data_IF_439577341878
#
_entry.id   IF_439577341878
#
_cell.length_a   1.000
_cell.length_b   1.000
_cell.length_c   1.000
_cell.angle_alpha   90.00
_cell.angle_beta   90.00
_cell.angle_gamma   90.00
#
_symmetry.space_group_name_H-M   'P 1'
#
loop_
_entity.id
_entity.type
_entity.pdbx_description
1 polymer ?
#
# COMPACT_ATOMS: atom_id res chain seq x y z
N UNK A 1 -34.83 -12.51 -32.24
CA UNK A 1 -34.01 -12.82 -31.92
C UNK A 1 -33.56 -14.21 -31.27
N UNK A 2 -32.68 -14.86 -31.15
CA UNK A 2 -32.60 -16.05 -31.26
C UNK A 2 -31.81 -16.24 -29.55
N UNK A 3 -32.82 -16.96 -28.49
CA UNK A 3 -32.66 -17.34 -27.47
C UNK A 3 -31.19 -17.78 -26.95
N UNK A 4 -30.76 -18.27 -27.45
CA UNK A 4 -29.64 -19.44 -27.23
C UNK A 4 -28.11 -18.33 -27.22
N UNK A 5 -28.55 -17.20 -28.49
CA UNK A 5 -27.08 -16.10 -27.97
C UNK A 5 -27.42 -15.07 -27.13
N UNK A 6 -28.72 -15.25 -26.29
CA UNK A 6 -28.74 -14.40 -25.06
C UNK A 6 -28.54 -15.07 -23.82
N UNK A 7 -28.73 -16.48 -23.82
CA UNK A 7 -27.79 -17.09 -22.85
C UNK A 7 -26.21 -16.98 -22.75
N UNK A 8 -25.88 -17.21 -24.07
CA UNK A 8 -24.38 -16.88 -24.20
C UNK A 8 -23.78 -15.91 -23.88
N UNK A 9 -24.64 -14.93 -24.09
CA UNK A 9 -23.98 -13.41 -23.77
C UNK A 9 -24.20 -13.32 -22.50
N UNK A 10 -25.00 -13.86 -21.51
CA UNK A 10 -25.17 -13.29 -20.11
C UNK A 10 -24.28 -14.32 -19.35
N UNK A 11 -24.10 -15.58 -19.87
CA UNK A 11 -22.82 -16.65 -19.38
C UNK A 11 -21.78 -15.72 -19.37
N UNK A 12 -21.18 -15.01 -21.04
CA UNK A 12 -20.19 -14.73 -20.96
C UNK A 12 -19.66 -13.16 -20.16
N UNK A 13 -20.96 -11.83 -19.99
CA UNK A 13 -21.27 -11.61 -18.90
C UNK A 13 -20.64 -11.70 -17.85
N UNK A 14 -21.55 -12.84 -17.00
CA UNK A 14 -20.99 -13.04 -15.97
C UNK A 14 -19.20 -13.87 -15.61
N UNK A 15 -19.37 -14.57 -16.63
CA UNK A 15 -17.95 -15.20 -16.72
C UNK A 15 -16.61 -13.83 -16.68
N UNK A 16 -16.97 -12.52 -17.19
CA UNK A 16 -15.69 -11.48 -17.28
C UNK A 16 -15.75 -11.28 -16.03
N UNK A 17 -16.97 -10.47 -15.34
CA UNK A 17 -17.25 -10.14 -14.11
C UNK A 17 -16.34 -11.14 -12.89
N UNK A 18 -16.66 -12.58 -12.69
CA UNK A 18 -15.88 -13.25 -12.05
C UNK A 18 -14.58 -13.31 -12.00
N UNK A 19 -13.90 -13.29 -13.46
CA UNK A 19 -12.43 -13.10 -13.64
C UNK A 19 -12.17 -11.49 -12.77
N UNK A 20 -12.94 -10.47 -13.37
CA UNK A 20 -12.55 -9.40 -13.03
C UNK A 20 -12.27 -9.39 -11.09
N UNK A 21 -13.50 -10.00 -10.73
CA UNK A 21 -13.34 -10.13 -9.99
C UNK A 21 -12.52 -10.77 -8.92
N UNK A 22 -11.96 -11.63 -9.55
CA UNK A 22 -10.95 -12.70 -9.15
C UNK A 22 -9.59 -11.82 -9.48
N UNK A 23 -9.59 -11.26 -9.99
CA UNK A 23 -8.66 -10.37 -10.35
C UNK A 23 -8.20 -9.37 -9.43
N UNK A 24 -9.27 -8.34 -9.05
CA UNK A 24 -9.00 -7.47 -8.56
C UNK A 24 -8.74 -8.00 -6.65
N UNK A 25 -9.38 -8.95 -6.24
CA UNK A 25 -9.46 -9.59 -5.21
C UNK A 25 -7.26 -10.16 -5.17
N UNK A 26 -6.93 -10.44 -6.26
CA UNK A 26 -5.47 -11.18 -6.46
C UNK A 26 -4.46 -9.98 -6.33
N UNK A 27 -4.71 -8.94 -6.94
CA UNK A 27 -3.66 -7.65 -7.27
C UNK A 27 -3.98 -6.87 -5.92
N UNK A 28 -4.95 -6.64 -5.18
CA UNK A 28 -4.76 -5.67 -3.69
C UNK A 28 -5.33 -6.09 -2.68
N UNK A 29 -5.42 -7.80 -2.83
CA UNK A 29 -6.15 -8.38 -1.33
C UNK A 29 -7.63 -8.61 -1.38
N UNK A 30 -8.28 -7.08 -0.82
CA UNK A 30 -9.73 -6.76 -0.67
C UNK A 30 -9.84 -5.25 -0.94
N UNK A 31 -11.14 -4.63 -1.15
CA UNK A 31 -11.38 -3.18 -1.02
C UNK A 31 -12.37 -3.23 0.16
N UNK A 32 -12.34 -2.12 0.62
CA UNK A 32 -13.40 -1.68 1.98
C UNK A 32 -13.53 -0.46 1.03
N UNK A 33 -14.48 -0.24 0.20
CA UNK A 33 -15.01 1.25 -0.49
C UNK A 33 -15.56 1.97 0.12
N UNK A 34 -15.76 2.03 1.33
CA UNK A 34 -16.13 3.24 3.00
C UNK A 34 -15.15 3.90 3.01
N UNK A 35 -13.96 2.99 3.47
CA UNK A 35 -12.66 3.64 3.31
C UNK A 35 -11.78 4.43 2.36
N UNK A 36 -11.61 3.31 1.21
CA UNK A 36 -11.15 3.73 0.40
C UNK A 36 -11.94 5.26 -0.21
N UNK A 37 -13.44 5.34 -0.23
CA UNK A 37 -13.80 6.45 -0.84
C UNK A 37 -13.87 7.72 0.39
N UNK A 38 -13.56 7.09 1.54
CA UNK A 38 -13.42 8.24 2.47
C UNK A 38 -11.96 8.66 2.63
N UNK A 39 -10.85 8.88 1.75
CA UNK A 39 -9.74 8.96 1.20
C UNK A 39 -9.92 10.69 0.96
N UNK A 40 -9.11 11.72 1.98
CA UNK A 40 -9.24 12.71 0.46
C UNK A 40 -7.72 13.02 -0.14
N UNK A 41 -8.03 13.92 -1.09
CA UNK A 41 -6.63 14.03 -1.57
C UNK A 41 -6.62 15.80 -1.63
N UNK A 42 -5.25 16.42 -1.12
CA UNK A 42 -5.19 17.68 -1.00
C UNK A 42 -4.14 17.67 -2.47
N UNK A 43 -4.55 18.90 -3.18
CA UNK A 43 -3.40 18.64 -4.37
C UNK A 43 -2.40 20.11 -3.65
N UNK A 44 -0.85 19.87 -3.88
CA UNK A 44 0.07 21.05 -3.56
C UNK A 44 0.08 21.93 -4.62
N UNK A 45 -0.44 23.34 -4.36
CA UNK A 45 -0.12 24.46 -5.18
C UNK A 45 0.97 24.62 -5.87
N UNK A 46 1.23 24.67 -7.12
CA UNK A 46 2.47 24.85 -7.74
C UNK A 46 3.67 23.52 -7.98
N UNK A 47 2.55 22.41 -7.46
CA UNK A 47 4.07 21.35 -7.25
C UNK A 47 2.99 19.67 -8.26
N UNK A 48 3.76 18.98 -8.21
CA UNK A 48 3.50 17.84 -9.12
C UNK A 48 2.77 16.49 -7.94
N UNK A 49 3.20 17.04 -6.75
CA UNK A 49 2.76 16.28 -5.43
C UNK A 49 1.07 16.66 -5.24
N UNK A 50 0.52 15.66 -4.03
CA UNK A 50 -0.88 15.77 -3.38
C UNK A 50 -0.46 14.94 -1.93
N UNK A 51 -1.07 15.72 -0.97
CA UNK A 51 -1.18 14.81 0.40
C UNK A 51 -2.22 14.02 0.34
N UNK A 52 -2.36 12.83 0.56
CA UNK A 52 -3.72 11.68 0.78
C UNK A 52 -4.30 11.62 1.84
N UNK A 53 -4.83 11.84 2.25
CA UNK A 53 -5.30 11.69 4.02
C UNK A 53 -6.14 10.26 4.11
N UNK A 54 -5.52 9.43 4.84
CA UNK A 54 -6.75 8.67 5.21
C UNK A 54 -7.07 8.75 6.96
N UNK A 55 -7.77 7.55 7.28
CA UNK A 55 -8.70 7.58 9.14
C UNK A 55 -7.23 7.37 9.72
N UNK A 56 -5.89 7.17 9.29
CA UNK A 56 -4.81 6.50 9.93
C UNK A 56 -3.64 7.61 9.62
N UNK A 57 -3.26 8.16 8.87
CA UNK A 57 -2.35 9.02 8.19
C UNK A 57 -2.40 10.24 7.24
N UNK A 58 -1.36 10.87 6.83
CA UNK A 58 -1.01 11.84 5.70
C UNK A 58 0.04 11.81 5.23
N UNK A 59 0.16 11.23 4.07
CA UNK A 59 1.27 10.90 3.30
C UNK A 59 1.41 11.97 1.80
N UNK A 60 2.53 12.11 1.76
CA UNK A 60 2.54 13.78 0.83
C UNK A 60 3.00 11.90 -0.39
N UNK A 61 2.93 12.29 -1.85
CA UNK A 61 3.06 11.22 -2.99
C UNK A 61 2.80 12.12 -3.90
N UNK A 62 3.43 11.74 -5.50
CA UNK A 62 2.91 12.20 -6.42
C UNK A 62 1.25 12.39 -6.75
N UNK A 63 1.04 13.05 -7.63
CA UNK A 63 -0.52 13.04 -8.21
C UNK A 63 -1.02 12.06 -8.60
N UNK A 64 -0.18 11.12 -9.57
CA UNK A 64 -0.90 9.76 -10.42
C UNK A 64 -1.11 8.57 -9.05
N UNK A 65 -0.59 8.98 -7.91
CA UNK A 65 -0.98 7.85 -6.57
C UNK A 65 -2.54 7.61 -6.52
N UNK A 66 -2.90 6.75 -6.33
CA UNK A 66 -4.40 6.54 -5.71
C UNK A 66 -4.13 5.43 -4.76
N UNK A 67 -4.80 5.50 -3.47
CA UNK A 67 -4.87 4.75 -2.81
C UNK A 67 -6.33 4.45 -2.53
N UNK A 68 -6.19 2.92 -2.16
CA UNK A 68 -7.47 1.92 -2.03
C UNK A 68 -7.22 1.23 -0.42
N UNK A 69 -8.07 1.39 0.60
CA UNK A 69 -8.14 1.23 1.77
C UNK A 69 -8.70 -0.29 1.78
N UNK A 70 -7.88 -1.51 1.95
CA UNK A 70 -8.07 -3.18 2.23
C UNK A 70 -9.38 -2.95 2.71
N UNK A 71 -9.23 -2.48 4.21
CA UNK A 71 -9.50 -3.02 5.53
C UNK A 71 -8.85 -3.54 6.85
N UNK A 72 -9.29 -3.91 7.60
CA UNK A 72 -8.91 -4.53 8.66
C UNK A 72 -8.52 -6.07 8.77
N UNK A 73 -6.83 -6.25 9.15
CA UNK A 73 -6.53 -8.06 9.06
C UNK A 73 -7.60 -8.48 10.52
N UNK A 74 -6.91 -9.92 10.47
CA UNK A 74 -7.90 -10.89 11.17
C UNK A 74 -7.41 -10.19 12.64
N UNK A 75 -6.27 -9.75 12.77
CA UNK A 75 -5.97 -8.96 14.28
C UNK A 75 -6.09 -7.75 14.36
N UNK A 76 -7.02 -6.51 13.15
CA UNK A 76 -7.62 -5.71 13.17
C UNK A 76 -6.66 -4.59 12.95
N UNK A 77 -5.60 -4.74 12.38
CA UNK A 77 -4.68 -4.01 12.05
C UNK A 77 -5.25 -3.51 10.41
N UNK A 78 -5.27 -1.94 10.35
CA UNK A 78 -5.86 -1.55 9.23
C UNK A 78 -4.56 -2.07 8.01
N UNK A 79 -4.84 -2.02 6.57
CA UNK A 79 -3.74 -2.14 5.76
C UNK A 79 -4.52 -2.00 4.34
N UNK A 80 -4.17 -1.42 3.32
CA UNK A 80 -4.21 -1.04 1.93
C UNK A 80 -3.41 -1.14 1.19
N UNK A 81 -3.20 -0.51 -0.23
CA UNK A 81 -2.35 -0.19 -1.01
C UNK A 81 -2.52 0.99 -1.64
N UNK A 82 -1.47 1.47 -2.33
CA UNK A 82 -0.97 2.33 -3.28
C UNK A 82 -0.68 1.97 -4.65
N UNK A 83 -1.97 2.20 -5.77
CA UNK A 83 -1.66 2.35 -6.93
C UNK A 83 -1.18 3.38 -7.56
N UNK A 84 0.23 3.07 -8.64
CA UNK A 84 0.89 4.07 -8.84
C UNK A 84 1.56 3.59 -10.26
N UNK A 85 2.06 4.38 -11.31
CA UNK A 85 2.38 4.31 -12.25
C UNK A 85 3.51 2.80 -12.21
N UNK A 86 4.27 2.73 -11.80
CA UNK A 86 5.27 1.83 -11.44
C UNK A 86 4.97 0.47 -10.75
N UNK A 87 3.93 0.23 -10.19
CA UNK A 87 2.88 -0.85 -9.34
C UNK A 87 2.13 -1.02 -8.12
N UNK A 88 2.06 -1.37 -7.70
CA UNK A 88 0.90 -1.75 -6.60
C UNK A 88 1.88 -1.77 -4.98
N UNK A 89 1.67 -0.79 -4.22
CA UNK A 89 2.62 -0.68 -3.11
C UNK A 89 1.39 -1.33 -1.83
N UNK A 90 1.39 -2.53 -1.61
CA UNK A 90 0.91 -3.01 -0.53
C UNK A 90 1.64 -2.74 0.90
N UNK A 91 0.76 -1.74 1.83
CA UNK A 91 0.74 -1.54 3.18
C UNK A 91 0.09 -2.06 4.23
N UNK A 92 0.68 -2.34 5.49
CA UNK A 92 0.23 -2.87 6.91
C UNK A 92 0.52 -1.63 8.01
N UNK A 93 -0.68 -0.98 8.70
CA UNK A 93 -0.46 -0.03 10.04
C UNK A 93 -0.71 -0.43 10.96
N UNK A 94 -0.03 -1.60 11.12
CA UNK A 94 -0.39 -2.68 12.55
C UNK A 94 1.01 -3.52 13.05
N UNK A 95 0.53 -4.29 14.37
CA UNK A 95 1.80 -4.22 15.12
C UNK A 95 2.20 -6.07 14.54
N UNK A 96 1.55 -6.94 13.61
CA UNK A 96 1.81 -8.11 13.02
C UNK A 96 2.18 -7.66 11.35
N UNK A 97 2.61 -7.21 11.14
CA UNK A 97 3.19 -6.58 9.94
C UNK A 97 5.20 -6.47 9.90
N UNK A 98 5.50 -7.14 9.04
CA UNK A 98 7.03 -7.71 8.63
C UNK A 98 7.53 -6.38 9.37
N UNK A 99 8.45 -6.83 10.56
CA UNK A 99 9.13 -5.56 11.29
C UNK A 99 10.73 -5.80 10.62
N UNK A 100 11.13 -6.39 9.95
CA UNK A 100 12.39 -6.77 8.88
C UNK A 100 13.72 -6.47 10.02
N UNK A 101 13.28 -7.38 10.81
CA UNK A 101 14.80 -6.42 11.47
C UNK A 101 15.96 -7.83 11.23
N UNK A 102 17.34 -7.20 11.86
CA UNK A 102 18.44 -7.92 11.33
C UNK A 102 18.75 -9.70 11.82
N UNK A 103 17.66 -9.77 12.66
CA UNK A 103 17.62 -10.84 13.21
C UNK A 103 16.56 -12.01 13.06
N UNK A 104 15.98 -11.60 11.66
CA UNK A 104 15.28 -12.35 11.26
C UNK A 104 15.21 -13.44 10.01
N UNK A 105 16.09 -14.60 11.00
CA UNK A 105 16.70 -15.65 10.08
C UNK A 105 16.28 -16.47 9.00
N UNK A 106 14.19 -16.27 8.39
CA UNK A 106 13.54 -16.39 8.37
C UNK A 106 13.35 -15.79 6.72
N UNK A 107 14.02 -14.83 6.40
CA UNK A 107 14.13 -14.17 5.18
C UNK A 107 15.33 -13.60 5.01
N UNK A 108 15.67 -14.18 3.63
CA UNK A 108 17.22 -13.44 2.89
C UNK A 108 17.25 -12.20 2.31
N UNK A 109 17.37 -11.02 3.64
CA UNK A 109 17.30 -10.13 2.66
C UNK A 109 18.61 -8.48 4.10
N UNK A 110 18.98 -7.82 3.18
CA UNK A 110 19.62 -6.93 4.46
C UNK A 110 18.89 -5.67 4.78
N UNK A 111 19.27 -5.46 6.27
CA UNK A 111 18.41 -4.08 6.72
C UNK A 111 19.15 -2.96 6.93
N UNK A 112 18.94 -1.83 6.53
CA UNK A 112 19.72 -0.58 6.41
C UNK A 112 18.81 0.55 7.35
N UNK A 113 19.40 0.68 8.49
CA UNK A 113 18.55 1.62 9.09
C UNK A 113 18.56 3.06 9.15
N UNK A 114 18.11 3.82 9.25
CA UNK A 114 17.94 5.45 8.69
C UNK A 114 16.82 6.05 9.91
N UNK A 115 17.72 7.42 9.82
CA UNK A 115 16.73 8.28 10.51
C UNK A 115 16.03 9.30 9.31
N UNK A 116 14.60 9.01 8.96
CA UNK A 116 13.98 10.22 7.86
C UNK A 116 13.12 11.23 8.81
N UNK A 117 13.61 12.33 9.14
CA UNK A 117 13.15 13.33 10.00
C UNK A 117 13.17 13.04 11.06
N UNK A 118 12.00 12.81 11.80
CA UNK A 118 11.39 11.92 13.28
C UNK A 118 11.40 10.68 13.23
N UNK A 119 11.62 9.42 12.39
CA UNK A 119 11.31 8.35 12.22
C UNK A 119 12.73 7.28 12.06
N UNK A 120 12.91 6.94 13.04
CA UNK A 120 13.68 5.50 12.90
C UNK A 120 12.56 4.68 11.70
N UNK A 121 14.03 3.70 10.95
CA UNK A 121 13.06 3.75 9.79
C UNK A 121 14.04 2.48 9.34
N UNK A 122 13.68 1.09 9.08
CA UNK A 122 14.44 -0.40 8.62
C UNK A 122 14.01 -0.13 7.39
N UNK A 123 14.78 0.12 6.63
CA UNK A 123 14.68 -0.52 4.93
C UNK A 123 15.44 -1.76 4.86
N UNK A 124 14.72 -2.67 4.08
CA UNK A 124 15.12 -3.85 3.50
C UNK A 124 15.70 -4.49 2.40
N UNK A 125 16.28 -4.49 2.06
CA UNK A 125 16.77 -5.31 0.76
C UNK A 125 16.56 -7.08 0.73
N UNK A 126 15.87 -6.98 -0.29
CA UNK A 126 16.68 -8.90 -0.82
C UNK A 126 17.30 -9.22 -1.64
N UNK A 127 17.95 -10.29 -2.25
CA UNK A 127 18.79 -10.67 -3.85
C UNK A 127 18.22 -10.28 -4.99
N UNK A 128 16.39 -10.47 -4.88
CA UNK A 128 16.04 -9.79 -6.12
C UNK A 128 16.13 -8.58 -6.67
N UNK A 129 16.09 -7.58 -5.03
CA UNK A 129 16.32 -6.16 -5.78
C UNK A 129 14.99 -5.29 -5.08
N UNK A 130 14.26 -6.56 -4.34
CA UNK A 130 12.87 -5.58 -3.78
C UNK A 130 13.61 -5.05 -2.85
N UNK A 131 12.48 -3.81 -2.18
CA UNK A 131 12.48 -2.90 -1.02
C UNK A 131 11.50 -3.30 0.22
N UNK A 132 11.70 -3.37 1.26
CA UNK A 132 10.39 -3.19 1.98
C UNK A 132 10.85 -2.18 3.39
N UNK A 133 10.02 -1.36 3.89
CA UNK A 133 10.04 -0.29 4.41
C UNK A 133 9.22 -0.46 5.92
N UNK A 134 10.10 -0.21 7.38
CA UNK A 134 9.46 -0.10 8.09
C UNK A 134 9.48 0.43 8.89
N UNK A 135 8.73 1.01 10.05
CA UNK A 135 8.50 2.44 10.28
C UNK A 135 7.92 1.65 11.61
N UNK A 136 8.99 1.44 12.91
CA UNK A 136 8.33 0.83 14.22
C UNK A 136 7.48 1.85 15.07
N UNK A 137 6.78 1.25 15.70
CA UNK A 137 5.91 2.32 17.00
C UNK A 137 6.51 3.48 17.11
N UNK A 138 6.49 4.56 17.16
CA UNK A 138 7.34 5.52 17.77
C UNK A 138 6.35 7.07 17.61
N UNK A 139 7.11 7.92 18.40
CA UNK A 139 6.38 9.18 18.17
C UNK A 139 4.75 9.49 18.64
N UNK A 140 4.28 9.89 18.03
CA UNK A 140 2.36 10.01 17.49
C UNK A 140 2.07 8.79 17.30
N UNK A 141 2.51 7.71 16.19
CA UNK A 141 1.98 6.53 15.86
C UNK A 141 1.22 5.25 16.53
N UNK A 142 0.21 4.92 16.63
CA UNK A 142 -0.60 4.14 17.57
C UNK A 142 0.05 2.60 17.07
N UNK A 143 0.79 2.45 15.91
CA UNK A 143 1.09 0.84 15.65
C UNK A 143 2.05 1.08 15.05
N UNK A 144 2.79 -0.08 14.27
CA UNK A 144 4.47 0.19 13.58
C UNK A 144 3.50 0.33 12.09
N UNK A 145 4.09 1.02 11.04
CA UNK A 145 3.79 1.23 9.67
C UNK A 145 5.18 0.71 8.40
N UNK A 146 4.30 -0.37 7.75
CA UNK A 146 5.13 -1.20 6.59
C UNK A 146 4.72 -1.21 5.66
N UNK A 147 5.68 -0.98 4.64
CA UNK A 147 5.47 -1.24 3.37
C UNK A 147 5.87 -2.63 3.08
N UNK A 148 5.69 -3.49 2.47
CA UNK A 148 5.67 -4.66 1.92
C UNK A 148 6.79 -4.75 0.90
N UNK A 149 7.97 -5.89 1.54
CA UNK A 149 9.01 -6.08 0.15
C UNK A 149 8.35 -6.67 -1.16
N UNK A 150 8.57 -5.68 -2.21
CA UNK A 150 8.40 -5.47 -3.40
C UNK A 150 9.03 -5.14 -4.35
N UNK A 151 8.67 -5.22 -5.06
CA UNK A 151 9.42 -4.48 -6.69
C UNK A 151 9.07 -2.87 -6.51
N UNK A 152 7.79 -2.80 -6.80
CA UNK A 152 6.72 -1.76 -6.33
C UNK A 152 7.25 -1.11 -5.20
N UNK A 153 7.82 -0.92 -4.50
CA UNK A 153 8.38 -0.49 -3.22
C UNK A 153 10.43 -0.01 -3.68
N UNK A 154 10.32 -0.91 -4.39
CA UNK A 154 11.72 -0.61 -5.14
C UNK A 154 11.95 0.69 -6.33
N UNK A 155 10.73 0.64 -7.17
CA UNK A 155 11.13 1.40 -8.21
C UNK A 155 10.18 3.06 -8.00
N UNK A 156 9.58 3.18 -6.83
CA UNK A 156 9.01 4.18 -6.06
C UNK A 156 9.53 4.96 -4.69
N UNK A 157 10.68 4.06 -4.58
CA UNK A 157 11.69 3.96 -3.39
C UNK A 157 12.04 5.73 -2.95
N UNK A 158 12.39 6.74 -3.74
CA UNK A 158 12.52 8.13 -3.62
C UNK A 158 11.19 9.02 -3.18
N UNK A 159 10.45 8.35 -4.41
CA UNK A 159 9.34 9.38 -3.86
C UNK A 159 8.40 8.73 -2.70
N UNK A 160 8.73 7.02 -2.27
CA UNK A 160 8.43 6.77 -0.39
C UNK A 160 8.83 7.85 0.34
N UNK A 161 10.53 7.85 0.05
CA UNK A 161 11.22 8.22 1.08
C UNK A 161 11.00 10.06 1.17
N UNK A 162 10.90 10.66 0.21
CA UNK A 162 10.30 12.29 0.26
C UNK A 162 8.71 12.23 0.79
N UNK A 163 7.85 11.32 0.83
CA UNK A 163 6.86 11.25 1.05
C UNK A 163 6.63 11.02 2.97
N UNK A 164 7.74 10.04 3.32
CA UNK A 164 7.88 9.57 4.58
C UNK A 164 8.61 10.95 5.66
N UNK A 165 9.65 11.99 5.04
CA UNK A 165 9.55 13.10 5.96
C UNK A 165 8.42 13.78 5.84
N UNK A 166 7.26 13.82 5.66
CA UNK A 166 6.55 14.90 5.54
C UNK A 166 5.08 13.55 6.14
N UNK A 167 4.89 12.57 6.99
CA UNK A 167 4.28 11.52 6.96
C UNK A 167 3.85 12.16 8.51
N UNK A 168 2.21 12.40 8.52
CA UNK A 168 1.66 12.24 9.80
C UNK A 168 0.60 11.58 10.20
N UNK A 169 0.68 10.57 11.50
CA UNK A 169 -0.02 9.94 12.06
C UNK A 169 -1.35 10.16 12.95
N UNK A 170 -2.51 9.95 13.03
CA UNK A 170 -3.82 10.10 13.46
C UNK A 170 -4.28 9.53 15.02
#
# INVERSE_FOLDING_TARGET
MNRKKWIKYILLTGFLILVGYAFILFQYGSIDFKGTLSTKYHKIENSTDQIIETNFFKLKTPENWTHLFGGYGTEGDPFGTFQTCKGVIHYEYGHWAPTYNEDDGIYRYTVDKKTINRFQINITKNEEGEIGIHIPMQNEMKSSFTLYLDKSVSNNFDELLNGIKELEFK
#
